data_IF_150499791717
#
_entry.id   IF_150499791717
#
_cell.length_a   1.000
_cell.length_b   1.000
_cell.length_c   1.000
_cell.angle_alpha   90.00
_cell.angle_beta   90.00
_cell.angle_gamma   90.00
#
_symmetry.space_group_name_H-M   'P 1'
#
loop_
_entity.id
_entity.type
_entity.pdbx_description
1 polymer ?
#
# COMPACT_ATOMS: atom_id res chain seq x y z
N UNK A 1 2.92 -3.30 -16.69
CA UNK A 1 2.51 -2.88 -17.92
C UNK A 1 1.43 -2.04 -17.68
N UNK A 2 0.87 -0.58 -17.26
CA UNK A 2 0.25 0.68 -16.57
C UNK A 2 0.14 1.40 -17.73
N UNK A 3 -1.29 1.32 -17.72
CA UNK A 3 -1.24 2.25 -18.88
C UNK A 3 -1.51 4.12 -18.12
N UNK A 4 -0.52 4.83 -18.90
CA UNK A 4 -0.37 6.18 -17.96
C UNK A 4 -1.68 7.12 -18.87
N UNK A 5 -1.55 8.38 -17.29
CA UNK A 5 -2.62 9.24 -18.40
C UNK A 5 -1.99 10.07 -19.58
N UNK A 6 -1.13 10.14 -19.69
CA UNK A 6 -0.73 11.26 -20.92
C UNK A 6 -0.58 9.99 -22.29
N UNK A 7 -0.31 8.58 -21.87
CA UNK A 7 -0.50 8.01 -22.89
C UNK A 7 -1.93 7.43 -23.41
N UNK A 8 -2.89 7.86 -22.43
CA UNK A 8 -4.46 7.41 -23.40
C UNK A 8 -4.68 9.28 -23.87
N UNK A 9 -4.01 10.02 -23.50
CA UNK A 9 -4.33 11.08 -24.31
C UNK A 9 -3.62 11.62 -25.47
N UNK A 10 -2.30 11.17 -25.89
CA UNK A 10 -1.37 10.46 -27.08
C UNK A 10 -1.99 9.51 -27.85
N UNK A 11 -3.17 8.81 -27.44
CA UNK A 11 -2.94 7.65 -28.06
C UNK A 11 -4.01 7.95 -29.80
N UNK A 12 -3.28 8.08 -30.76
CA UNK A 12 -4.03 7.45 -32.29
C UNK A 12 -5.05 6.72 -32.55
N UNK A 13 -5.73 6.46 -32.75
CA UNK A 13 -6.27 5.02 -33.27
C UNK A 13 -6.19 4.95 -34.96
N UNK A 14 -6.01 3.94 -35.69
CA UNK A 14 -6.48 3.87 -37.15
C UNK A 14 -7.64 3.91 -37.20
N UNK A 15 -8.10 4.61 -38.80
CA UNK A 15 -9.63 4.35 -39.05
C UNK A 15 -9.63 3.52 -40.21
N UNK A 16 -10.58 3.16 -40.02
CA UNK A 16 -11.42 1.43 -40.87
C UNK A 16 -12.69 1.85 -41.33
N UNK A 17 -12.77 1.46 -42.50
CA UNK A 17 -13.58 1.15 -43.55
C UNK A 17 -15.68 1.06 -42.12
N UNK A 18 -15.24 0.35 -41.24
CA UNK A 18 -16.00 -0.10 -39.82
C UNK A 18 -15.18 0.16 -38.58
N UNK A 19 -15.67 0.89 -37.57
CA UNK A 19 -15.40 1.11 -36.75
C UNK A 19 -16.01 1.62 -35.31
N UNK A 20 -16.11 2.23 -34.15
CA UNK A 20 -16.15 3.08 -33.56
C UNK A 20 -16.59 4.39 -33.77
N UNK A 21 -17.38 5.23 -33.51
CA UNK A 21 -17.44 6.77 -33.51
C UNK A 21 -16.73 7.24 -32.72
N UNK A 22 -15.57 7.85 -33.63
CA UNK A 22 -14.61 8.84 -32.60
C UNK A 22 -14.86 9.39 -31.71
N UNK A 23 -15.76 10.60 -31.77
CA UNK A 23 -16.23 11.15 -30.65
C UNK A 23 -17.01 10.62 -29.30
N UNK A 24 -17.35 9.06 -29.49
CA UNK A 24 -17.61 9.01 -28.99
C UNK A 24 -16.22 7.47 -27.82
N UNK A 25 -15.92 7.72 -28.59
CA UNK A 25 -14.61 6.62 -28.14
C UNK A 25 -13.79 7.89 -27.29
N UNK A 26 -13.06 9.28 -27.99
CA UNK A 26 -12.63 9.92 -27.66
C UNK A 26 -13.17 10.93 -25.58
N UNK A 27 -14.83 11.05 -25.65
CA UNK A 27 -15.26 11.24 -24.72
C UNK A 27 -15.50 10.26 -23.54
N UNK A 28 -15.17 8.56 -24.06
CA UNK A 28 -15.04 7.56 -22.92
C UNK A 28 -13.28 7.78 -22.80
N UNK A 29 -12.74 8.38 -23.65
CA UNK A 29 -11.27 8.02 -23.12
C UNK A 29 -10.91 9.84 -22.04
N UNK A 30 -11.55 10.49 -22.31
CA UNK A 30 -11.09 11.39 -21.12
C UNK A 30 -11.54 10.95 -19.70
N UNK A 31 -12.68 10.40 -19.80
CA UNK A 31 -13.31 9.84 -18.91
C UNK A 31 -12.50 9.14 -17.88
N UNK A 32 -11.53 8.04 -18.67
CA UNK A 32 -10.65 7.04 -17.89
C UNK A 32 -9.61 7.63 -17.93
N UNK A 33 -9.08 9.26 -18.19
CA UNK A 33 -8.06 9.77 -18.17
C UNK A 33 -8.51 10.61 -16.82
N UNK A 34 -9.19 11.32 -16.39
CA UNK A 34 -9.58 11.99 -15.26
C UNK A 34 -9.70 10.99 -13.81
N UNK A 35 -10.35 9.54 -14.47
CA UNK A 35 -10.69 9.07 -13.03
C UNK A 35 -9.22 8.19 -12.52
N UNK A 36 -8.78 7.55 -14.06
CA UNK A 36 -6.85 7.31 -13.74
C UNK A 36 -6.06 8.76 -12.95
N UNK A 37 -5.83 9.71 -13.24
CA UNK A 37 -5.26 10.70 -12.78
C UNK A 37 -6.10 11.15 -11.45
N UNK A 38 -7.33 10.94 -10.85
CA UNK A 38 -7.65 10.83 -9.76
C UNK A 38 -7.37 9.63 -8.71
N UNK A 39 -6.65 8.40 -9.75
CA UNK A 39 -6.46 7.32 -8.83
C UNK A 39 -4.89 7.66 -8.64
N UNK A 40 -4.47 8.02 -9.31
CA UNK A 40 -3.11 8.28 -9.29
C UNK A 40 -2.35 9.24 -8.22
N UNK A 41 -3.18 10.42 -8.17
CA UNK A 41 -2.99 11.16 -7.26
C UNK A 41 -3.16 10.68 -5.53
N UNK A 42 -4.58 10.10 -5.51
CA UNK A 42 -5.06 9.72 -4.08
C UNK A 42 -4.31 8.25 -3.80
N UNK A 43 -3.65 7.84 -4.66
CA UNK A 43 -2.56 7.04 -4.28
C UNK A 43 -1.47 7.76 -3.70
N UNK A 44 -0.72 8.45 -4.36
CA UNK A 44 0.34 9.24 -3.96
C UNK A 44 0.18 9.91 -2.63
N UNK A 45 -1.05 10.31 -2.31
CA UNK A 45 -1.40 11.12 -1.18
C UNK A 45 -1.22 10.10 0.57
N UNK A 46 -2.32 8.89 -0.18
CA UNK A 46 -2.42 7.93 0.60
C UNK A 46 -0.91 7.02 1.55
N UNK A 47 -0.27 7.26 -0.27
CA UNK A 47 1.68 6.32 0.80
C UNK A 47 1.94 7.53 1.05
N UNK A 48 2.43 8.65 0.86
CA UNK A 48 2.81 9.76 2.00
C UNK A 48 2.10 9.65 3.35
N UNK A 49 0.76 9.62 3.43
CA UNK A 49 -0.03 9.70 5.16
C UNK A 49 0.17 8.82 5.49
N UNK A 50 0.73 7.12 4.67
CA UNK A 50 1.20 5.35 5.49
C UNK A 50 2.57 6.07 6.18
N UNK A 51 3.31 6.96 5.51
CA UNK A 51 4.75 7.06 5.49
C UNK A 51 4.99 8.51 6.78
N UNK A 52 3.81 8.87 7.22
CA UNK A 52 3.86 10.06 8.15
C UNK A 52 3.27 9.04 9.44
N UNK A 53 2.68 7.78 8.95
CA UNK A 53 2.11 7.14 10.22
C UNK A 53 2.97 6.25 10.50
N UNK A 54 3.78 5.71 9.71
CA UNK A 54 4.95 4.83 10.59
C UNK A 54 6.10 5.82 10.65
N UNK A 55 6.32 6.53 10.68
CA UNK A 55 7.24 7.62 10.98
C UNK A 55 6.81 8.05 12.63
N UNK A 56 5.58 8.59 12.84
CA UNK A 56 4.99 8.72 14.17
C UNK A 56 4.81 7.30 15.00
N UNK A 57 5.20 6.47 14.10
CA UNK A 57 4.70 5.02 15.16
C UNK A 57 6.03 4.56 15.15
N UNK A 58 7.33 4.65 14.72
CA UNK A 58 9.16 4.45 15.12
C UNK A 58 9.67 5.26 15.89
N UNK A 59 8.79 6.13 16.26
CA UNK A 59 9.14 6.86 17.21
C UNK A 59 8.71 6.47 18.71
N UNK A 60 7.63 6.00 18.69
CA UNK A 60 7.00 5.50 20.06
C UNK A 60 7.57 4.16 20.40
N UNK A 61 8.04 3.50 19.34
CA UNK A 61 8.54 1.80 19.15
C UNK A 61 10.32 2.18 19.91
N UNK A 62 10.62 3.06 19.73
CA UNK A 62 12.59 3.15 20.16
C UNK A 62 12.69 3.59 21.19
N UNK A 63 11.64 3.77 22.28
CA UNK A 63 11.42 4.67 23.67
C UNK A 63 10.89 3.23 25.03
N UNK A 64 10.62 2.49 24.28
CA UNK A 64 10.16 1.31 25.14
C UNK A 64 11.79 0.78 25.79
N UNK A 65 12.00 0.55 26.36
CA UNK A 65 13.49 0.15 27.02
C UNK A 65 13.02 -1.16 26.64
N UNK A 66 13.69 -2.38 26.25
CA UNK A 66 13.49 -3.73 26.14
C UNK A 66 13.48 -4.22 27.77
N UNK A 67 12.48 -4.54 28.76
CA UNK A 67 13.12 -5.34 29.58
C UNK A 67 13.71 -6.54 29.40
N UNK A 68 15.19 -6.27 29.83
CA UNK A 68 15.93 -7.39 29.88
C UNK A 68 15.59 -8.26 31.09
N UNK A 69 14.90 -9.24 30.87
CA UNK A 69 14.24 -10.35 31.66
C UNK A 69 15.48 -11.18 32.21
N UNK A 70 16.01 -10.52 33.24
CA UNK A 70 17.02 -11.71 34.01
C UNK A 70 16.60 -12.55 34.55
N UNK A 71 17.14 -13.92 33.67
CA UNK A 71 16.80 -15.21 34.17
C UNK A 71 17.54 -15.68 35.13
N UNK A 72 17.52 -15.24 36.53
CA UNK A 72 18.21 -15.82 37.36
C UNK A 72 16.96 -16.41 38.54
N UNK A 73 16.41 -17.43 38.22
CA UNK A 73 15.49 -18.18 38.57
C UNK A 73 16.22 -19.72 39.25
N UNK A 74 16.68 -19.76 39.99
CA UNK A 74 17.90 -21.05 40.07
C UNK A 74 16.05 -22.18 39.93
N UNK A 75 16.94 -22.85 39.64
CA UNK A 75 15.81 -24.40 39.67
C UNK A 75 15.95 -25.19 41.09
N UNK A 76 14.84 -24.66 41.84
CA UNK A 76 14.33 -25.48 42.78
C UNK A 76 13.96 -26.89 42.36
N UNK A 77 14.92 -27.85 42.77
CA UNK A 77 14.65 -29.20 42.79
C UNK A 77 13.34 -29.35 43.62
N UNK A 78 12.35 -29.92 42.35
CA UNK A 78 11.11 -30.46 42.70
C UNK A 78 11.19 -32.04 43.31
N UNK A 79 11.24 -31.74 45.01
CA UNK A 79 11.14 -33.19 45.65
C UNK A 79 9.62 -34.17 45.35
N UNK A 80 10.05 -35.31 44.83
CA UNK A 80 9.25 -36.16 44.53
C UNK A 80 8.99 -36.91 45.15
N UNK A 81 8.99 -36.38 46.67
CA UNK A 81 8.45 -37.45 47.65
C UNK A 81 6.21 -37.48 47.61
N UNK A 82 5.78 -38.47 46.82
CA UNK A 82 4.39 -38.78 47.55
C UNK A 82 4.37 -40.28 46.19
N UNK A 83 4.58 -41.04 47.13
CA UNK A 83 3.91 -42.31 46.89
C UNK A 83 3.71 -43.37 45.30
N UNK A 84 4.22 -44.58 45.88
CA UNK A 84 3.75 -45.91 45.34
C UNK A 84 3.40 -46.38 43.99
#
# INVERSE_FOLDING_TARGET
>A
MSITPQEISDKAFSRTFRGYNQEEVDLFLDKIYFELEKMIRYKDETELYIKKLEERLSYYTNDIPKRTVTSEQEPEAINDSIFY
#
